data_IF_858142805113
#
_entry.id   IF_858142805113
#
_cell.length_a   1.000
_cell.length_b   1.000
_cell.length_c   1.000
_cell.angle_alpha   90.00
_cell.angle_beta   90.00
_cell.angle_gamma   90.00
#
_symmetry.space_group_name_H-M   'P 1'
#
loop_
_entity.id
_entity.type
_entity.pdbx_description
1 polymer ?
#
# COMPACT_ATOMS: atom_id res chain seq x y z
N UNK A 1 23.98 -1.62 12.99
CA UNK A 1 25.20 -0.65 12.41
C UNK A 1 25.56 -1.27 11.35
N UNK A 2 26.43 -2.62 11.21
CA UNK A 2 27.40 -3.56 10.42
C UNK A 2 26.00 -4.00 9.44
N UNK A 3 25.02 -4.88 10.20
CA UNK A 3 24.13 -5.16 9.15
C UNK A 3 23.38 -4.28 7.68
N UNK A 4 23.56 -2.83 8.27
CA UNK A 4 23.07 -1.58 7.44
C UNK A 4 24.11 -1.57 6.37
N UNK A 5 25.10 -2.00 6.65
CA UNK A 5 26.46 -1.69 5.23
C UNK A 5 26.28 -3.05 4.34
N UNK A 6 25.91 -4.22 4.37
CA UNK A 6 25.99 -5.68 4.14
C UNK A 6 24.62 -6.05 3.87
N UNK A 7 22.90 -5.22 3.84
CA UNK A 7 22.17 -5.49 2.93
C UNK A 7 21.17 -4.49 2.93
N UNK A 8 20.07 -4.35 2.68
CA UNK A 8 19.33 -3.46 2.07
C UNK A 8 18.95 -3.03 3.75
N UNK A 9 19.52 -2.23 4.30
CA UNK A 9 18.44 -1.82 6.08
C UNK A 9 17.02 -1.22 5.66
N UNK A 10 16.07 -2.19 6.01
CA UNK A 10 14.71 -1.19 6.51
C UNK A 10 14.86 -0.20 7.43
N UNK A 11 14.40 1.13 6.78
CA UNK A 11 14.27 2.25 7.84
C UNK A 11 14.15 1.57 9.19
N UNK A 12 12.69 0.82 9.13
CA UNK A 12 11.80 0.56 9.80
C UNK A 12 12.98 -0.20 11.31
N UNK A 13 14.25 -0.62 11.13
CA UNK A 13 14.68 -1.41 12.07
C UNK A 13 15.83 -0.24 12.40
N UNK A 14 15.82 1.00 12.53
CA UNK A 14 16.32 2.24 13.66
C UNK A 14 15.25 2.20 14.62
N UNK A 15 13.84 2.03 14.32
CA UNK A 15 12.52 2.17 15.23
C UNK A 15 13.25 1.47 16.75
N UNK A 16 13.65 0.33 16.71
CA UNK A 16 13.63 -0.17 17.96
C UNK A 16 14.77 0.22 18.97
N UNK A 17 16.06 1.24 18.13
CA UNK A 17 16.31 2.28 19.19
C UNK A 17 16.31 3.08 19.59
N UNK A 18 14.48 3.49 18.78
CA UNK A 18 14.18 4.93 19.61
C UNK A 18 13.44 5.17 20.58
N UNK A 19 13.46 4.11 21.82
CA UNK A 19 13.11 4.13 23.02
C UNK A 19 14.10 4.55 24.01
N UNK A 20 15.33 3.90 23.60
CA UNK A 20 16.40 4.14 24.56
C UNK A 20 16.80 5.85 24.52
N UNK A 21 17.18 5.62 22.75
CA UNK A 21 17.23 7.20 22.39
C UNK A 21 16.41 8.48 22.90
N UNK A 22 15.13 7.87 23.21
CA UNK A 22 14.62 9.07 23.34
C UNK A 22 14.64 9.54 24.90
N UNK A 23 14.87 8.01 26.16
CA UNK A 23 14.78 8.28 27.30
C UNK A 23 17.07 9.16 26.97
N UNK A 24 17.73 8.47 26.62
CA UNK A 24 18.84 9.20 26.60
C UNK A 24 18.89 10.55 26.55
N UNK A 25 17.93 10.90 25.64
CA UNK A 25 18.09 12.45 25.13
C UNK A 25 16.90 13.36 25.97
N UNK A 26 16.46 12.59 26.45
CA UNK A 26 15.07 13.17 27.99
C UNK A 26 16.02 13.34 29.03
N UNK A 27 16.72 12.73 29.42
CA UNK A 27 17.86 12.84 30.58
C UNK A 27 19.03 13.92 30.08
N UNK A 28 19.13 13.72 28.99
CA UNK A 28 20.47 15.14 28.26
C UNK A 28 19.47 16.41 28.52
N UNK A 29 18.49 16.49 27.75
CA UNK A 29 17.66 17.78 27.74
C UNK A 29 18.13 18.04 29.49
N UNK A 30 17.31 17.11 30.51
CA UNK A 30 16.84 17.77 31.46
C UNK A 30 18.08 18.31 32.32
N UNK A 31 19.55 18.23 32.01
CA UNK A 31 20.72 18.40 32.47
C UNK A 31 21.72 19.86 31.57
N UNK A 32 20.91 19.76 30.61
CA UNK A 32 21.04 21.12 29.66
C UNK A 32 20.68 22.36 29.84
N UNK A 33 21.20 23.15 29.25
CA UNK A 33 20.84 24.55 29.95
C UNK A 33 19.61 25.26 29.26
N UNK A 34 18.49 25.29 29.67
CA UNK A 34 17.29 25.73 29.11
C UNK A 34 17.00 26.30 28.01
N UNK A 35 18.04 27.42 27.60
CA UNK A 35 17.45 27.94 26.01
C UNK A 35 18.10 26.53 25.06
N UNK A 36 19.39 25.59 25.37
CA UNK A 36 19.21 24.41 24.40
C UNK A 36 18.05 23.59 24.21
N UNK A 37 17.33 23.36 25.05
CA UNK A 37 15.96 22.70 25.59
C UNK A 37 14.86 23.81 24.39
N UNK A 38 14.89 24.70 24.62
CA UNK A 38 13.95 25.36 23.82
C UNK A 38 14.03 25.62 22.33
N UNK A 39 15.45 25.70 22.12
CA UNK A 39 15.53 25.51 20.44
C UNK A 39 15.50 24.40 20.07
N UNK A 40 15.66 22.98 20.88
CA UNK A 40 15.75 21.91 20.37
C UNK A 40 14.06 22.00 20.09
N UNK A 41 13.08 22.15 20.48
CA UNK A 41 11.59 22.25 20.71
C UNK A 41 11.56 22.65 19.05
N UNK A 42 12.43 23.93 19.11
CA UNK A 42 11.65 25.23 17.99
C UNK A 42 11.51 24.59 16.98
N UNK A 43 12.74 24.24 16.62
CA UNK A 43 13.44 23.29 15.59
C UNK A 43 12.52 22.05 15.44
N UNK A 44 12.29 21.21 16.32
CA UNK A 44 11.33 20.11 15.76
C UNK A 44 9.88 20.72 15.48
N UNK A 45 9.55 21.87 16.00
CA UNK A 45 7.84 22.32 16.01
C UNK A 45 8.00 23.17 14.49
N UNK A 46 9.23 23.71 14.24
CA UNK A 46 9.63 24.78 12.57
C UNK A 46 9.65 23.62 11.69
N UNK A 47 9.84 22.17 12.04
CA UNK A 47 10.17 21.13 10.84
C UNK A 47 9.32 20.18 10.73
N UNK A 48 8.51 19.64 11.95
CA UNK A 48 6.83 19.47 11.86
C UNK A 48 5.83 20.35 11.24
N UNK A 49 6.08 21.45 11.40
CA UNK A 49 4.76 22.34 10.37
C UNK A 49 5.35 22.56 8.97
N UNK A 50 6.75 22.76 8.82
CA UNK A 50 6.99 22.78 7.41
C UNK A 50 6.77 21.19 6.80
N UNK A 51 6.96 20.47 7.68
CA UNK A 51 6.48 19.04 7.04
C UNK A 51 4.85 19.07 6.38
N UNK A 52 4.51 19.55 7.47
CA UNK A 52 3.28 19.55 7.24
C UNK A 52 2.50 20.63 6.26
N UNK A 53 3.28 21.82 5.78
CA UNK A 53 2.66 22.80 5.10
C UNK A 53 2.98 21.91 3.51
N UNK A 54 4.15 21.39 3.45
CA UNK A 54 4.78 20.92 2.32
C UNK A 54 4.09 19.56 1.95
N UNK A 55 3.09 18.64 2.69
CA UNK A 55 2.26 17.82 2.69
C UNK A 55 0.51 18.13 2.15
N UNK A 56 0.42 19.56 2.60
CA UNK A 56 -0.91 20.27 2.39
C UNK A 56 -0.91 21.04 1.09
N UNK A 57 0.82 21.27 1.00
CA UNK A 57 0.69 22.17 -0.32
C UNK A 57 0.90 21.43 -1.28
N UNK A 58 1.66 20.06 -1.21
CA UNK A 58 1.81 19.51 -1.98
C UNK A 58 0.04 18.48 -2.68
N UNK A 59 -0.69 18.33 -1.81
CA UNK A 59 -2.32 18.34 -2.08
C UNK A 59 -3.01 19.26 -2.77
N UNK A 60 -2.82 20.13 -2.64
CA UNK A 60 -3.40 21.67 -3.36
C UNK A 60 -2.77 22.28 -4.36
N UNK A 61 -1.34 21.84 -5.04
CA UNK A 61 -1.08 22.54 -5.72
C UNK A 61 0.00 21.83 -7.00
N UNK A 62 0.36 22.52 -8.16
CA UNK A 62 1.04 22.11 -9.49
C UNK A 62 2.43 21.16 -9.03
N UNK A 63 3.02 20.56 -7.83
CA UNK A 63 3.74 19.79 -7.47
C UNK A 63 4.37 18.90 -8.92
N UNK A 64 5.38 19.08 -9.05
CA UNK A 64 5.53 17.82 -10.85
C UNK A 64 5.29 16.30 -10.24
N UNK A 65 5.12 15.88 -10.81
CA UNK A 65 4.71 14.28 -10.35
C UNK A 65 6.36 13.95 -10.11
N UNK A 66 7.42 14.33 -10.74
CA UNK A 66 8.44 13.74 -10.33
C UNK A 66 9.42 14.61 -8.89
N UNK A 67 8.71 15.45 -8.61
CA UNK A 67 9.08 16.07 -7.36
C UNK A 67 8.47 16.19 -5.99
N UNK A 68 6.99 15.18 -6.09
CA UNK A 68 6.55 14.60 -5.33
C UNK A 68 6.81 13.90 -4.83
N UNK A 69 7.44 14.11 -2.99
CA UNK A 69 7.59 12.96 -2.24
C UNK A 69 6.62 12.28 -1.95
N UNK A 70 4.98 12.82 -1.94
CA UNK A 70 4.01 11.49 -1.58
C UNK A 70 3.62 11.19 -2.98
N UNK A 71 4.30 11.01 -3.77
CA UNK A 71 3.65 10.42 -4.86
C UNK A 71 3.56 8.53 -4.61
N UNK A 72 4.14 8.42 -3.57
CA UNK A 72 3.49 6.75 -3.28
C UNK A 72 2.50 6.75 -2.37
N UNK A 73 1.97 7.72 -2.00
CA UNK A 73 0.28 7.77 -1.43
C UNK A 73 -0.64 8.15 -1.95
N UNK A 74 -0.38 8.64 -3.47
CA UNK A 74 -1.36 9.48 -4.61
C UNK A 74 -1.81 8.33 -4.84
N UNK A 75 -3.41 8.53 -5.23
CA UNK A 75 -4.13 7.67 -6.53
C UNK A 75 -4.71 6.54 -5.87
N UNK A 76 -4.30 5.96 -4.77
CA UNK A 76 -4.96 4.55 -4.08
C UNK A 76 -6.31 4.98 -3.65
N UNK A 77 -7.30 6.08 -3.43
CA UNK A 77 -8.56 6.26 -3.67
C UNK A 77 -9.78 5.83 -4.90
N UNK A 78 -8.43 6.32 -5.84
CA UNK A 78 -9.28 6.40 -7.20
C UNK A 78 -9.03 4.67 -7.87
N UNK A 79 -7.96 4.34 -7.24
CA UNK A 79 -7.93 2.43 -7.59
C UNK A 79 -8.65 1.66 -6.54
N UNK A 80 -9.21 2.14 -5.34
CA UNK A 80 -10.08 1.15 -4.48
C UNK A 80 -11.49 2.05 -5.49
N UNK A 81 -11.85 2.82 -5.80
CA UNK A 81 -13.00 3.12 -6.40
C UNK A 81 -13.12 2.36 -7.96
N UNK A 82 -12.77 2.41 -8.66
CA UNK A 82 -12.20 1.93 -9.61
C UNK A 82 -12.24 0.10 -9.63
N UNK A 83 -11.49 -0.35 -8.33
CA UNK A 83 -11.85 -1.44 -7.80
C UNK A 83 -12.70 -2.24 -7.49
N UNK A 84 -13.37 -1.46 -6.71
CA UNK A 84 -14.92 -1.67 -6.51
C UNK A 84 -16.08 -1.44 -6.99
N UNK A 85 -16.10 -0.54 -8.05
CA UNK A 85 -16.87 -0.67 -9.46
C UNK A 85 -17.00 -1.83 -10.07
N UNK A 86 -15.76 -2.23 -10.64
CA UNK A 86 -15.20 -3.90 -11.13
C UNK A 86 -15.87 -5.14 -10.34
N UNK A 87 -15.55 -5.06 -9.03
CA UNK A 87 -15.95 -6.11 -8.09
C UNK A 87 -17.89 -5.84 -7.84
N UNK A 88 -18.39 -4.28 -7.76
CA UNK A 88 -20.05 -4.95 -7.93
C UNK A 88 -20.80 -5.10 -10.14
N UNK A 89 -19.44 -4.29 -10.84
CA UNK A 89 -19.72 -5.14 -12.08
C UNK A 89 -20.03 -6.55 -12.60
N UNK A 90 -18.97 -6.81 -11.92
CA UNK A 90 -18.44 -8.76 -11.86
C UNK A 90 -19.67 -9.58 -11.20
N UNK A 91 -20.23 -8.50 -10.00
CA UNK A 91 -20.83 -9.18 -9.09
C UNK A 91 -19.80 -10.18 -7.99
N UNK A 92 -18.59 -9.68 -7.80
CA UNK A 92 -17.63 -10.11 -6.74
C UNK A 92 -17.12 -9.95 -5.61
N UNK A 93 -17.46 -10.60 -4.88
CA UNK A 93 -16.79 -9.89 -3.38
C UNK A 93 -15.70 -10.43 -3.05
N UNK A 94 -14.89 -11.10 -3.72
CA UNK A 94 -13.22 -11.35 -3.53
C UNK A 94 -12.27 -10.40 -4.47
N UNK A 95 -11.45 -9.62 -3.82
CA UNK A 95 -10.37 -9.45 -4.83
C UNK A 95 -8.78 -10.03 -4.75
N UNK A 96 -8.15 -9.97 -5.40
CA UNK A 96 -7.03 -10.45 -5.40
C UNK A 96 -5.92 -9.53 -5.47
N UNK A 97 -4.71 -9.04 -4.88
CA UNK A 97 -3.89 -8.30 -5.18
C UNK A 97 -2.08 -9.16 -5.32
N UNK A 98 -1.67 -8.33 -6.38
CA UNK A 98 0.06 -8.47 -6.64
C UNK A 98 0.85 -8.29 -5.33
N UNK A 99 0.46 -7.89 -4.71
CA UNK A 99 1.52 -7.27 -3.43
C UNK A 99 0.95 -7.16 -2.34
N UNK A 100 1.76 -6.96 -1.22
CA UNK A 100 1.17 -6.27 0.28
C UNK A 100 0.84 -5.36 0.22
N UNK A 101 1.55 -4.42 -0.22
CA UNK A 101 0.95 -2.80 0.11
C UNK A 101 -0.47 -2.31 -0.74
N UNK A 102 -0.46 -3.40 -2.37
CA UNK A 102 -2.12 -3.30 -2.80
C UNK A 102 -3.31 -3.76 -1.69
N UNK A 103 -2.13 -5.37 -1.37
CA UNK A 103 -3.84 -5.75 -0.51
C UNK A 103 -3.85 -4.77 1.34
N UNK A 104 -3.09 -4.17 1.34
CA UNK A 104 -3.10 -3.73 2.90
C UNK A 104 -3.78 -2.13 2.39
N UNK A 105 -3.56 -1.91 1.42
CA UNK A 105 -4.61 -0.64 0.93
C UNK A 105 -6.31 -0.43 0.51
N UNK A 106 -6.16 -1.97 0.06
CA UNK A 106 -7.68 -2.52 -0.25
C UNK A 106 -8.38 -2.81 0.70
N UNK A 107 -7.37 -3.34 1.63
CA UNK A 107 -7.98 -4.19 2.79
C UNK A 107 -8.73 -2.98 3.77
N UNK A 108 -7.81 -1.54 3.64
CA UNK A 108 -8.08 -0.75 4.81
C UNK A 108 -9.29 0.25 3.97
N UNK A 109 -9.39 0.42 2.49
CA UNK A 109 -10.55 0.56 1.95
C UNK A 109 -12.13 0.10 1.60
N UNK A 110 -11.71 -1.68 1.85
CA UNK A 110 -13.10 -2.23 1.71
C UNK A 110 -13.48 -3.11 2.85
N UNK A 111 -12.97 -2.33 4.21
CA UNK A 111 -13.00 -3.15 5.42
C UNK A 111 -14.34 -2.92 6.06
N UNK A 112 -15.27 -2.13 5.11
CA UNK A 112 -16.77 -2.17 6.22
C UNK A 112 -17.77 -2.20 4.57
N UNK A 113 -16.79 -2.57 3.02
CA UNK A 113 -17.62 -2.96 2.12
C UNK A 113 -18.70 -4.12 1.94
N UNK A 114 -19.63 -3.89 1.80
CA UNK A 114 -20.06 -5.39 1.07
C UNK A 114 -21.14 -5.47 -0.58
N UNK A 115 -20.85 -6.58 -1.14
CA UNK A 115 -21.32 -6.57 -2.51
C UNK A 115 -21.96 -8.04 -2.19
N UNK A 116 -23.27 -7.62 -2.92
CA UNK A 116 -24.19 -9.12 -3.21
C UNK A 116 -24.69 -9.36 -1.16
N UNK A 117 -24.29 -8.62 -0.89
CA UNK A 117 -24.68 -8.69 0.98
C UNK A 117 -23.49 -9.53 1.80
N UNK A 118 -22.51 -10.14 1.02
CA UNK A 118 -21.30 -10.41 1.30
C UNK A 118 -20.11 -9.48 1.72
N UNK A 119 -19.20 -9.47 2.66
CA UNK A 119 -18.17 -8.76 2.98
C UNK A 119 -16.72 -8.93 1.48
N UNK A 120 -16.73 -7.79 1.42
CA UNK A 120 -15.39 -8.00 0.40
C UNK A 120 -14.24 -8.26 1.20
N UNK A 121 -13.58 -9.56 0.05
CA UNK A 121 -12.13 -10.15 0.97
C UNK A 121 -11.21 -9.91 0.22
N UNK A 122 -10.36 -9.48 0.99
CA UNK A 122 -9.09 -9.31 0.00
C UNK A 122 -7.99 -10.29 0.14
N UNK A 123 -7.78 -10.82 -0.63
CA UNK A 123 -6.63 -12.16 -0.77
C UNK A 123 -5.23 -11.41 -1.41
N UNK A 124 -4.06 -12.41 -1.56
CA UNK A 124 -2.99 -12.42 -2.23
C UNK A 124 -2.38 -13.68 -2.33
N UNK A 125 -1.65 -13.79 -3.52
CA UNK A 125 -0.88 -14.79 -4.32
C UNK A 125 0.03 -14.98 -3.40
N UNK A 126 0.39 -16.46 -2.95
CA UNK A 126 1.64 -16.99 -2.66
C UNK A 126 1.67 -17.84 -3.31
N UNK A 127 2.52 -17.49 -4.33
CA UNK A 127 3.44 -18.25 -5.77
C UNK A 127 4.54 -19.29 -5.57
N UNK A 128 4.88 -18.89 -4.33
CA UNK A 128 5.66 -20.26 -4.10
C UNK A 128 5.60 -20.84 -2.46
N UNK A 129 4.71 -20.85 -2.24
CA UNK A 129 4.22 -21.49 -1.03
C UNK A 129 4.81 -21.27 0.19
N UNK A 130 5.76 -20.20 0.42
CA UNK A 130 6.78 -19.79 0.97
C UNK A 130 6.33 -18.09 1.47
N UNK A 131 5.46 -18.08 2.43
CA UNK A 131 4.59 -16.86 2.79
C UNK A 131 6.13 -16.11 3.79
N UNK A 132 5.88 -14.71 3.19
CA UNK A 132 7.52 -13.80 3.22
C UNK A 132 6.48 -12.55 4.11
N UNK A 133 5.48 -12.56 4.10
CA UNK A 133 4.41 -11.57 4.78
C UNK A 133 3.48 -11.95 5.85
N UNK A 134 2.86 -11.28 6.38
CA UNK A 134 1.83 -11.29 7.05
C UNK A 134 0.57 -11.67 5.64
N UNK A 135 0.17 -11.15 5.11
CA UNK A 135 -1.06 -10.96 4.33
C UNK A 135 -0.78 -12.78 3.55
N UNK A 136 0.50 -13.31 3.40
CA UNK A 136 0.59 -14.18 2.51
C UNK A 136 0.93 -15.43 3.39
N UNK A 137 0.96 -15.19 4.66
CA UNK A 137 0.43 -16.09 6.04
C UNK A 137 -0.86 -16.14 6.17
N UNK A 138 -2.04 -15.28 6.15
CA UNK A 138 -2.89 -15.04 6.59
C UNK A 138 -4.24 -15.27 5.89
N UNK A 139 -4.16 -14.20 4.43
CA UNK A 139 -4.81 -14.20 3.39
C UNK A 139 -4.33 -14.43 2.10
N UNK A 140 -3.92 -15.74 1.68
CA UNK A 140 -3.31 -16.67 0.76
C UNK A 140 -4.65 -16.80 -0.04
N UNK A 141 -4.05 -16.46 -1.21
CA UNK A 141 -5.44 -17.03 -2.41
C UNK A 141 -5.74 -18.71 -2.32
N UNK A 142 -6.25 -19.17 -2.19
CA UNK A 142 -6.86 -20.83 -2.36
C UNK A 142 -8.21 -20.65 -3.13
N UNK A 143 -7.96 -21.74 -4.16
CA UNK A 143 -8.97 -22.17 -5.42
C UNK A 143 -10.17 -22.38 -4.27
N UNK A 144 -11.48 -21.82 -4.81
CA UNK A 144 -12.74 -22.08 -4.51
C UNK A 144 -13.80 -21.96 -5.41
N UNK A 145 -14.54 -23.26 -5.75
CA UNK A 145 -15.16 -23.54 -6.75
C UNK A 145 -16.32 -22.66 -7.13
N UNK A 146 -16.43 -22.08 -8.30
CA UNK A 146 -17.43 -21.21 -8.97
C UNK A 146 -17.57 -19.65 -7.82
N UNK A 147 -16.15 -18.99 -7.70
CA UNK A 147 -16.52 -18.09 -7.23
C UNK A 147 -15.64 -17.05 -8.21
N UNK A 148 -16.77 -16.02 -8.62
CA UNK A 148 -16.34 -14.58 -8.86
C UNK A 148 -15.06 -13.73 -8.59
N UNK A 149 -13.96 -13.70 -9.13
CA UNK A 149 -13.11 -12.96 -8.41
C UNK A 149 -12.38 -11.57 -9.36
N UNK A 150 -12.21 -10.91 -8.79
CA UNK A 150 -11.83 -9.55 -9.49
C UNK A 150 -9.91 -9.69 -9.17
N UNK A 151 -9.03 -9.77 -9.95
CA UNK A 151 -7.50 -9.86 -9.52
C UNK A 151 -7.24 -8.37 -9.91
N UNK A 152 -6.04 -7.97 -9.34
CA UNK A 152 -5.18 -6.52 -9.76
C UNK A 152 -3.70 -6.76 -9.55
N UNK A 153 -3.29 -6.75 -10.79
CA UNK A 153 -1.56 -7.18 -11.62
C UNK A 153 -1.13 -5.95 -12.15
N UNK A 154 -0.15 -5.76 -12.25
CA UNK A 154 0.79 -4.75 -12.66
C UNK A 154 0.92 -5.23 -13.44
N UNK A 155 1.00 -6.64 -14.52
CA UNK A 155 1.28 -7.19 -15.64
C UNK A 155 -0.20 -7.10 -16.33
N UNK A 156 0.28 -6.97 -18.14
CA UNK A 156 -1.66 -6.82 -18.85
C UNK A 156 -1.78 -8.25 -19.05
N UNK A 157 -1.26 -9.05 -18.71
CA UNK A 157 -1.50 -10.95 -19.08
C UNK A 157 -2.31 -11.36 -17.30
N UNK A 158 -3.48 -11.45 -17.49
CA UNK A 158 -3.63 -12.09 -16.18
C UNK A 158 -2.91 -13.11 -15.31
N UNK A 159 -2.87 -12.72 -13.87
CA UNK A 159 -2.04 -13.54 -12.66
C UNK A 159 -1.95 -15.25 -13.62
N UNK A 160 -1.55 -15.86 -13.40
CA UNK A 160 -1.11 -17.43 -13.63
C UNK A 160 -1.75 -18.13 -12.17
N UNK A 161 -3.20 -18.49 -12.29
CA UNK A 161 -3.72 -19.28 -11.39
C UNK A 161 -4.59 -20.67 -11.46
N UNK A 162 -3.94 -21.03 -11.28
CA UNK A 162 -4.90 -22.83 -11.51
C UNK A 162 -6.50 -22.85 -11.43
N UNK A 163 -7.39 -22.92 -12.24
CA UNK A 163 -8.66 -23.12 -12.05
C UNK A 163 -9.38 -22.04 -11.95
N UNK A 164 -8.57 -20.89 -13.00
CA UNK A 164 -9.28 -19.54 -12.96
C UNK A 164 -9.27 -19.25 -14.75
N UNK A 165 -10.70 -19.23 -14.81
CA UNK A 165 -11.34 -18.72 -16.16
C UNK A 165 -11.02 -17.31 -16.23
N UNK A 166 -10.21 -16.74 -17.12
CA UNK A 166 -9.89 -15.19 -17.42
C UNK A 166 -11.25 -14.56 -18.38
N UNK A 167 -11.80 -13.49 -17.74
CA UNK A 167 -12.14 -12.94 -19.28
C UNK A 167 -11.48 -12.55 -20.27
N UNK A 168 -11.83 -12.48 -21.42
CA UNK A 168 -10.12 -11.75 -22.32
C UNK A 168 -10.74 -10.16 -22.65
N UNK A 169 -10.08 -9.17 -22.50
CA UNK A 169 -10.29 -7.90 -22.89
C UNK A 169 -10.42 -6.85 -21.82
N UNK A 170 -9.83 -7.13 -20.75
CA UNK A 170 -10.12 -5.54 -20.19
C UNK A 170 -8.98 -4.64 -20.50
N UNK A 171 -9.13 -3.77 -20.99
CA UNK A 171 -7.81 -2.09 -20.69
C UNK A 171 -7.87 -2.17 -19.31
N UNK A 172 -6.46 -1.17 -19.29
CA UNK A 172 -5.89 -1.08 -17.39
C UNK A 172 -7.23 -0.58 -17.45
N UNK A 173 -7.87 -0.28 -16.18
CA UNK A 173 -9.22 0.03 -15.57
C UNK A 173 -8.78 1.49 -14.89
N UNK A 174 -7.05 1.83 -14.28
CA UNK A 174 -7.10 2.50 -13.84
C UNK A 174 -5.14 2.65 -13.98
N UNK A 175 -4.41 3.79 -14.71
CA UNK A 175 -3.28 4.23 -14.47
C UNK A 175 -3.32 5.21 -13.75
N UNK A 176 -2.71 5.00 -13.18
CA UNK A 176 -2.21 5.62 -11.72
C UNK A 176 -1.11 6.40 -11.88
N UNK A 177 -1.25 7.67 -12.82
CA UNK A 177 0.33 8.12 -12.83
C UNK A 177 0.79 8.88 -11.52
N UNK A 178 2.02 7.79 -11.69
CA UNK A 178 2.59 7.95 -10.49
C UNK A 178 3.84 8.99 -10.25
N UNK A 179 4.12 8.93 -11.57
CA UNK A 179 4.83 9.92 -11.99
C UNK A 179 5.20 10.15 -13.86
N UNK A 180 5.43 10.77 -14.78
CA UNK A 180 5.79 11.38 -15.94
C UNK A 180 6.30 9.76 -16.69
N UNK A 181 7.11 8.80 -15.67
CA UNK A 181 7.72 8.20 -16.43
C UNK A 181 7.57 7.19 -15.82
N UNK A 182 7.01 6.79 -15.08
CA UNK A 182 6.77 5.20 -14.58
C UNK A 182 4.83 5.80 -13.43
N UNK A 183 3.84 5.28 -14.62
CA UNK A 183 2.79 5.13 -15.05
C UNK A 183 3.03 3.59 -13.86
N UNK A 184 2.48 3.09 -12.83
CA UNK A 184 1.85 1.78 -12.22
C UNK A 184 0.75 1.38 -13.16
N UNK A 185 0.81 1.05 -13.81
CA UNK A 185 -0.66 0.51 -14.51
C UNK A 185 -0.80 -0.67 -13.71
N UNK A 186 -1.91 -0.64 -13.16
CA UNK A 186 -2.76 -2.03 -12.13
C UNK A 186 -4.11 -2.07 -13.21
N UNK A 187 -3.50 -3.70 -13.83
CA UNK A 187 -4.77 -4.40 -14.63
C UNK A 187 -6.03 -4.40 -13.64
N UNK A 188 -6.71 -4.33 -14.10
CA UNK A 188 -7.90 -5.28 -13.20
C UNK A 188 -8.78 -6.50 -14.35
N UNK A 189 -8.27 -7.76 -13.67
CA UNK A 189 -8.53 -8.66 -13.91
C UNK A 189 -10.12 -9.73 -13.69
N UNK A 190 -10.75 -10.01 -14.33
CA UNK A 190 -12.21 -10.60 -14.22
C UNK A 190 -12.17 -12.09 -14.65
N UNK A 191 -12.12 -13.24 -13.61
CA UNK A 191 -12.15 -14.48 -13.71
C UNK A 191 -13.27 -15.25 -12.59
N UNK A 192 -13.75 -16.21 -13.12
CA UNK A 192 -13.86 -17.13 -12.12
C UNK A 192 -13.33 -18.35 -11.82
N UNK A 193 -13.73 -18.83 -10.75
CA UNK A 193 -13.24 -20.29 -10.60
C UNK A 193 -13.46 -21.25 -10.74
N UNK A 194 -13.02 -22.22 -11.90
CA UNK A 194 -13.94 -23.42 -12.52
C UNK A 194 -13.76 -24.56 -11.06
N UNK A 195 -14.30 -25.49 -11.52
CA UNK A 195 -14.91 -26.63 -10.88
C UNK A 195 -13.21 -27.53 -10.11
#
# INVERSE_FOLDING_TARGET
MVQAFLSEANANWGLTAMPALVLWLARWMAQARPVIGRLAIGINLGLCALLLAVTTAGSLGPVTPDSDPFRRLRGWQALAADTGAALEAHGAATVIADRRATASLLSWHFHDRRIGGKPVTVLVIDADGRPTNHFEQNLAWQPVALRRIVALDGRKAPPEMTGVDWQAGTPPLSSTAISRNRSRDLYIHKGVEGE
#
